data_IF_281752362982
#
_entry.id   IF_281752362982
#
_cell.length_a   1.000
_cell.length_b   1.000
_cell.length_c   1.000
_cell.angle_alpha   90.00
_cell.angle_beta   90.00
_cell.angle_gamma   90.00
#
_symmetry.space_group_name_H-M   'P 1'
#
loop_
_entity.id
_entity.type
_entity.pdbx_description
1 polymer ?
#
# COMPACT_ATOMS: atom_id res chain seq x y z
N UNK A 1 14.05 -17.77 -2.09
CA UNK A 1 12.35 -16.76 -2.79
C UNK A 1 11.91 -16.70 -1.16
N UNK A 2 11.82 -15.43 -0.83
CA UNK A 2 11.15 -15.17 0.43
C UNK A 2 9.84 -14.77 -0.55
N UNK A 3 8.64 -14.83 0.80
CA UNK A 3 7.01 -14.52 0.71
C UNK A 3 6.26 -13.81 1.90
N UNK A 4 5.42 -12.87 1.59
CA UNK A 4 4.98 -12.17 2.29
C UNK A 4 3.69 -12.17 1.94
N UNK A 5 3.06 -12.26 2.82
CA UNK A 5 1.44 -11.87 2.94
C UNK A 5 0.70 -11.34 3.99
N UNK A 6 0.43 -10.35 3.57
CA UNK A 6 -0.42 -9.77 4.64
C UNK A 6 -2.38 -9.64 3.80
N UNK A 7 -2.75 -9.21 4.59
CA UNK A 7 -4.53 -9.03 4.10
C UNK A 7 -5.50 -8.02 5.61
N UNK A 8 -6.05 -7.47 4.95
CA UNK A 8 -6.72 -6.27 6.29
C UNK A 8 -8.50 -6.27 5.31
N UNK A 9 -9.14 -6.74 5.89
CA UNK A 9 -10.80 -5.94 5.52
C UNK A 9 -10.93 -4.53 5.82
N UNK A 10 -11.42 -3.75 5.21
CA UNK A 10 -11.62 -2.65 5.20
C UNK A 10 -12.94 -2.06 4.82
N UNK A 11 -13.95 -1.49 5.97
CA UNK A 11 -15.55 -1.63 5.60
C UNK A 11 -15.84 -0.25 4.48
N UNK A 12 -15.48 -0.49 3.62
CA UNK A 12 -15.63 0.53 2.80
C UNK A 12 -16.10 -0.44 1.19
N UNK A 13 -16.46 0.33 -0.03
CA UNK A 13 -16.38 -0.23 -0.96
C UNK A 13 -15.07 -0.63 -1.99
N UNK A 14 -15.28 -1.59 -3.03
CA UNK A 14 -13.62 -1.76 -4.14
C UNK A 14 -13.30 -0.75 -4.20
N UNK A 15 -14.50 0.09 -4.80
CA UNK A 15 -13.77 1.91 -5.79
C UNK A 15 -13.18 2.63 -4.63
N UNK A 16 -14.05 2.82 -3.35
CA UNK A 16 -13.33 3.81 -2.56
C UNK A 16 -11.60 3.57 -2.30
N UNK A 17 -11.46 1.88 -1.97
CA UNK A 17 -10.53 1.36 -1.67
C UNK A 17 -9.44 1.76 -2.67
N UNK A 18 -9.71 1.67 -4.01
CA UNK A 18 -8.97 1.57 -4.86
C UNK A 18 -8.54 3.25 -5.16
N UNK A 19 -9.70 4.04 -5.07
CA UNK A 19 -9.71 5.38 -5.06
C UNK A 19 -8.39 6.08 -3.75
N UNK A 20 -7.97 5.40 -2.82
CA UNK A 20 -6.57 5.71 -2.22
C UNK A 20 -5.57 5.01 -2.23
N UNK A 21 -5.96 4.20 -2.58
CA UNK A 21 -4.32 2.75 -3.03
C UNK A 21 -3.77 3.44 -4.59
N UNK A 22 -4.53 3.90 -5.56
CA UNK A 22 -4.23 4.11 -7.03
C UNK A 22 -3.54 5.49 -6.95
N UNK A 23 -3.75 5.92 -5.86
CA UNK A 23 -2.77 7.71 -5.85
C UNK A 23 -1.16 7.61 -5.34
N UNK A 24 -0.68 6.40 -6.30
CA UNK A 24 0.38 6.18 -5.94
C UNK A 24 1.42 7.32 -5.76
N UNK A 25 1.42 8.47 -5.78
CA UNK A 25 2.63 9.30 -5.62
C UNK A 25 2.45 9.47 -4.00
N UNK A 26 1.19 8.79 -3.37
CA UNK A 26 0.92 9.15 -2.09
C UNK A 26 1.59 8.10 -1.06
N UNK A 27 2.37 6.97 -1.50
CA UNK A 27 3.00 6.21 -1.02
C UNK A 27 3.67 6.12 0.01
N UNK A 28 4.41 6.93 0.26
CA UNK A 28 5.32 7.17 1.08
C UNK A 28 4.15 7.49 2.64
N UNK A 29 2.94 8.00 2.87
CA UNK A 29 2.17 8.20 3.73
C UNK A 29 1.53 6.57 4.62
N UNK A 30 1.61 6.11 3.75
CA UNK A 30 1.31 4.19 3.93
C UNK A 30 2.15 3.18 4.36
N UNK A 31 3.09 3.54 3.28
CA UNK A 31 4.48 2.42 3.44
C UNK A 31 5.79 3.33 4.22
N UNK A 32 6.02 2.64 5.26
CA UNK A 32 6.98 4.05 6.18
C UNK A 32 8.15 3.36 5.96
N UNK A 33 8.43 2.17 5.07
CA UNK A 33 10.15 2.30 4.64
C UNK A 33 10.50 2.82 3.60
N UNK A 34 9.37 3.95 3.08
CA UNK A 34 8.98 4.31 1.92
C UNK A 34 9.73 5.83 2.22
N UNK A 35 10.53 6.82 1.45
CA UNK A 35 10.74 7.96 2.00
C UNK A 35 9.91 8.89 0.91
N UNK A 36 10.30 8.21 -0.38
CA UNK A 36 10.26 9.34 -1.77
C UNK A 36 9.75 8.15 -2.84
N UNK A 37 9.18 8.41 -3.34
CA UNK A 37 8.40 7.92 -4.73
C UNK A 37 8.47 9.16 -5.98
N UNK A 38 9.22 8.47 -7.18
CA UNK A 38 9.46 9.68 -8.51
C UNK A 38 8.49 8.39 -8.81
N UNK A 39 7.45 8.97 -9.88
CA UNK A 39 6.80 8.37 -11.09
C UNK A 39 6.60 8.82 -12.00
N UNK A 40 7.27 8.03 -13.27
CA UNK A 40 7.05 8.40 -14.41
C UNK A 40 6.04 7.99 -15.66
N UNK A 41 5.47 8.47 -16.20
CA UNK A 41 3.94 7.97 -16.62
C UNK A 41 4.68 7.51 -17.86
N UNK A 42 4.49 6.00 -18.38
CA UNK A 42 4.38 5.68 -19.94
C UNK A 42 3.40 5.21 -20.37
N UNK A 43 2.26 5.96 -20.38
CA UNK A 43 0.74 5.72 -21.00
C UNK A 43 -0.42 5.51 -19.54
N UNK A 44 -1.18 4.80 -20.22
CA UNK A 44 -2.13 4.55 -19.45
C UNK A 44 -1.78 3.57 -18.11
N UNK A 45 -1.97 3.43 -17.02
CA UNK A 45 -1.57 2.76 -16.07
C UNK A 45 -0.56 1.95 -15.90
N UNK A 46 0.54 2.38 -16.45
CA UNK A 46 2.09 1.89 -16.77
C UNK A 46 2.86 3.01 -16.04
N UNK A 47 3.85 2.72 -14.96
CA UNK A 47 4.71 4.04 -14.66
C UNK A 47 6.12 3.47 -14.61
N UNK A 48 7.08 4.01 -14.76
CA UNK A 48 8.30 3.72 -14.07
C UNK A 48 8.14 4.18 -12.74
N UNK A 49 9.32 3.65 -11.72
CA UNK A 49 9.27 4.51 -10.20
C UNK A 49 10.46 4.43 -9.56
N UNK A 50 11.12 5.69 -9.47
CA UNK A 50 12.44 5.26 -8.38
C UNK A 50 12.19 5.69 -7.05
N UNK A 51 12.26 4.64 -6.19
CA UNK A 51 11.68 4.49 -4.66
C UNK A 51 13.24 4.86 -3.90
N UNK A 52 13.30 6.48 -3.11
CA UNK A 52 13.96 5.89 -2.07
C UNK A 52 13.50 5.88 -0.74
N UNK A 53 14.24 4.56 -0.25
CA UNK A 53 14.53 4.06 0.90
C UNK A 53 14.62 5.00 2.42
N UNK A 54 13.85 4.76 3.30
CA UNK A 54 14.54 5.40 4.69
C UNK A 54 15.59 5.83 5.30
N UNK A 55 16.46 4.65 4.48
CA UNK A 55 18.20 4.61 5.04
C UNK A 55 19.27 5.13 3.91
N UNK A 56 18.16 6.01 2.80
CA UNK A 56 18.62 6.65 1.91
C UNK A 56 19.38 5.74 0.45
N UNK A 57 19.18 4.43 0.75
CA UNK A 57 19.17 3.61 -0.51
C UNK A 57 18.37 3.85 -1.33
N UNK A 58 17.93 3.33 -3.21
CA UNK A 58 17.36 3.88 -4.03
C UNK A 58 16.89 2.55 -4.50
N UNK A 59 15.49 2.30 -4.77
CA UNK A 59 15.27 0.72 -5.65
C UNK A 59 14.47 1.81 -6.72
N UNK A 60 14.28 0.32 -7.84
CA UNK A 60 13.83 1.10 -8.94
C UNK A 60 12.69 -0.02 -9.24
N UNK A 61 11.33 0.10 -9.53
CA UNK A 61 10.10 -0.50 -9.93
C UNK A 61 9.48 0.09 -10.68
N UNK A 62 8.74 -1.36 -11.96
CA UNK A 62 7.41 -1.36 -12.62
C UNK A 62 6.41 -0.90 -11.70
N UNK A 63 5.46 -0.24 -12.24
CA UNK A 63 4.25 -0.04 -11.43
C UNK A 63 3.00 -0.67 -12.74
N UNK A 64 2.32 -1.20 -12.69
CA UNK A 64 1.07 -1.32 -13.28
C UNK A 64 -0.43 -1.91 -12.28
N UNK A 65 -1.22 -0.72 -13.06
CA UNK A 65 -2.84 -0.40 -12.26
C UNK A 65 -3.35 -1.12 -13.25
N UNK A 66 -4.57 -1.85 -12.25
CA UNK A 66 -5.59 -3.03 -13.11
C UNK A 66 -6.82 -1.99 -12.01
N UNK A 67 -7.70 -1.16 -12.59
CA UNK A 67 -8.58 -0.37 -12.00
C UNK A 67 -9.57 -1.51 -11.19
N UNK A 68 -9.78 -0.96 -10.25
CA UNK A 68 -10.25 -2.11 -9.07
C UNK A 68 -10.00 -2.78 -8.77
N UNK A 69 -8.79 -3.85 -9.31
CA UNK A 69 -8.49 -5.40 -9.50
C UNK A 69 -7.54 -5.15 -8.86
N UNK A 70 -6.42 -4.22 -8.83
CA UNK A 70 -4.97 -4.07 -8.07
C UNK A 70 -3.63 -3.60 -8.45
N UNK A 71 -2.89 -3.89 -8.23
CA UNK A 71 -1.71 -2.85 -8.60
C UNK A 71 -0.52 -3.55 -8.54
N UNK A 72 0.21 -4.14 -9.55
CA UNK A 72 1.27 -4.89 -9.88
C UNK A 72 2.75 -4.07 -9.72
N UNK A 73 3.56 -4.78 -9.01
CA UNK A 73 5.00 -4.20 -8.90
C UNK A 73 5.86 -4.32 -8.87
N UNK A 74 6.92 -4.59 -9.78
CA UNK A 74 8.21 -5.41 -10.19
C UNK A 74 9.23 -4.57 -9.78
N UNK A 75 10.01 -5.08 -8.86
CA UNK A 75 11.18 -4.43 -8.40
C UNK A 75 12.50 -5.12 -9.42
N UNK A 76 12.78 -4.12 -10.26
CA UNK A 76 14.09 -3.88 -11.68
C UNK A 76 15.38 -3.37 -11.96
N UNK A 77 15.32 -2.62 -10.19
CA UNK A 77 16.91 -2.63 -10.01
C UNK A 77 17.06 -2.51 -8.21
N UNK A 78 18.14 -2.35 -7.40
CA UNK A 78 18.74 -2.17 -6.32
C UNK A 78 18.98 -3.16 -5.61
N UNK A 79 18.50 -3.45 -4.34
CA UNK A 79 19.12 -4.98 -3.32
C UNK A 79 18.05 -5.35 -3.84
N UNK A 80 16.59 -5.58 -3.77
CA UNK A 80 15.53 -6.26 -4.05
C UNK A 80 15.39 -6.35 -5.80
N UNK A 81 14.67 -7.99 -5.87
CA UNK A 81 14.33 -8.65 -7.31
C UNK A 81 13.34 -9.31 -6.74
N UNK A 82 11.88 -9.08 -7.52
CA UNK A 82 10.68 -9.47 -7.25
C UNK A 82 9.58 -9.11 -7.77
N UNK A 83 8.47 -9.36 -6.93
CA UNK A 83 7.00 -8.99 -7.44
C UNK A 83 6.79 -8.80 -6.07
N UNK A 84 5.51 -7.32 -6.05
CA UNK A 84 4.66 -7.02 -5.32
C UNK A 84 3.31 -6.94 -5.87
N UNK A 85 2.29 -7.41 -5.32
CA UNK A 85 0.78 -7.31 -5.74
C UNK A 85 0.36 -7.05 -4.87
N UNK A 86 -0.75 -5.55 -4.88
CA UNK A 86 -1.76 -5.53 -4.41
C UNK A 86 -3.00 -5.73 -4.96
N UNK A 87 -3.84 -6.58 -4.27
CA UNK A 87 -4.87 -7.16 -4.58
C UNK A 87 -6.72 -6.88 -3.83
N UNK A 88 -7.25 -6.35 -4.56
CA UNK A 88 -8.58 -5.87 -4.48
C UNK A 88 -9.95 -6.48 -4.44
N UNK A 89 -10.63 -6.65 -3.62
CA UNK A 89 -11.61 -8.35 -3.79
C UNK A 89 -12.95 -7.21 -2.68
N UNK A 90 -14.41 -7.43 -3.49
CA UNK A 90 -14.78 -6.90 -2.74
C UNK A 90 -15.75 -8.35 -2.83
N UNK A 91 -16.29 -8.12 -1.20
CA UNK A 91 -16.83 -9.17 -0.04
C UNK A 91 -18.03 -8.30 0.55
N UNK A 92 -19.15 -8.60 -0.69
CA UNK A 92 -20.30 -7.86 0.29
C UNK A 92 -20.06 -6.40 0.38
N UNK A 93 -20.53 -5.85 1.70
CA UNK A 93 -20.58 -4.45 2.11
C UNK A 93 -18.86 -4.08 2.08
N UNK A 94 -17.77 -5.17 2.54
CA UNK A 94 -16.44 -4.99 3.11
C UNK A 94 -15.70 -5.16 1.92
N UNK A 95 -14.15 -4.52 1.55
CA UNK A 95 -13.28 -5.40 0.55
C UNK A 95 -12.00 -5.35 1.25
N UNK A 96 -12.04 -6.64 1.03
CA UNK A 96 -10.62 -7.41 1.39
C UNK A 96 -9.29 -6.50 0.45
N UNK A 97 -8.71 -6.46 1.11
CA UNK A 97 -6.96 -5.69 1.02
C UNK A 97 -6.09 -6.92 1.05
N UNK A 98 -5.20 -6.70 0.30
CA UNK A 98 -4.00 -8.11 0.11
C UNK A 98 -3.01 -7.50 -0.04
N UNK A 99 -2.05 -7.91 0.13
CA UNK A 99 -0.46 -7.68 -0.45
C UNK A 99 0.07 -9.37 -0.14
N UNK A 100 0.83 -9.49 -1.14
CA UNK A 100 1.58 -10.52 -1.51
C UNK A 100 3.01 -9.90 -2.10
N UNK A 101 3.89 -10.55 -1.36
CA UNK A 101 5.44 -10.23 -2.14
C UNK A 101 6.30 -11.13 -2.21
N UNK A 102 6.47 -11.65 -3.09
CA UNK A 102 7.69 -12.46 -3.73
C UNK A 102 9.09 -11.69 -4.21
N UNK A 103 10.26 -12.39 -3.42
CA UNK A 103 11.33 -11.29 -3.72
C UNK A 103 12.80 -12.21 -3.36
N UNK A 104 13.86 -11.92 -3.86
CA UNK A 104 15.10 -12.52 -3.58
C UNK A 104 15.94 -11.08 -3.09
N UNK A 105 16.88 -11.39 -2.73
CA UNK A 105 17.69 -10.54 -1.97
C UNK A 105 19.69 -10.71 -2.83
N UNK A 106 19.86 -9.59 -2.98
CA UNK A 106 21.35 -9.68 -3.79
C UNK A 106 22.38 -8.87 -2.81
N UNK A 107 23.49 -9.24 -3.10
CA UNK A 107 24.35 -9.00 -2.60
C UNK A 107 24.23 -8.77 -0.71
N UNK A 108 24.97 -7.78 -0.49
CA UNK A 108 24.99 -7.67 0.76
C UNK A 108 23.83 -7.90 2.22
N UNK A 109 22.39 -7.43 0.92
CA UNK A 109 21.32 -7.80 1.35
C UNK A 109 20.94 -9.19 1.53
N UNK A 110 21.14 -10.15 1.08
CA UNK A 110 21.43 -11.97 1.31
C UNK A 110 21.66 -12.03 3.12
N UNK A 111 22.81 -11.25 3.08
CA UNK A 111 23.46 -11.85 4.96
C UNK A 111 22.71 -10.87 6.10
N UNK A 112 21.40 -10.12 5.64
CA UNK A 112 20.47 -9.50 6.31
C UNK A 112 18.91 -9.98 6.24
N UNK A 113 18.56 -11.08 5.69
CA UNK A 113 17.34 -11.42 4.89
C UNK A 113 16.24 -11.45 5.92
N UNK A 114 16.79 -12.09 7.25
CA UNK A 114 16.07 -12.18 8.43
C UNK A 114 15.13 -11.13 8.77
N UNK A 115 16.30 -10.21 8.85
CA UNK A 115 15.82 -8.48 9.24
C UNK A 115 15.37 -8.14 8.46
N UNK A 116 15.30 -7.93 7.38
CA UNK A 116 14.60 -7.36 6.11
C UNK A 116 13.22 -7.74 5.62
N UNK A 117 13.25 -9.19 6.13
CA UNK A 117 11.78 -9.76 6.17
C UNK A 117 11.05 -9.68 7.08
N UNK A 118 11.15 -9.06 8.22
CA UNK A 118 10.74 -8.84 9.31
C UNK A 118 10.78 -7.66 9.04
N UNK A 119 11.56 -6.35 8.66
CA UNK A 119 10.80 -4.84 8.28
C UNK A 119 10.16 -4.94 7.25
N UNK A 120 9.83 -5.41 6.12
CA UNK A 120 9.45 -5.73 4.75
C UNK A 120 7.16 -6.16 5.72
N UNK A 121 7.22 -6.97 6.52
CA UNK A 121 6.59 -7.43 7.07
C UNK A 121 5.22 -6.85 7.80
N UNK A 122 6.31 -6.55 8.69
CA UNK A 122 5.62 -5.16 9.44
C UNK A 122 5.24 -3.61 8.50
N UNK A 123 6.13 -3.42 7.87
CA UNK A 123 5.90 -2.19 7.05
C UNK A 123 4.48 -2.25 6.14
N UNK A 124 4.33 -3.47 5.55
CA UNK A 124 3.09 -4.09 4.97
C UNK A 124 1.95 -4.37 5.74
N UNK A 125 2.06 -5.15 7.03
CA UNK A 125 0.74 -4.78 8.28
C UNK A 125 0.29 -3.46 8.41
N UNK A 126 1.40 -2.56 8.70
CA UNK A 126 0.95 -0.93 9.17
C UNK A 126 0.40 -0.88 7.36
N UNK A 127 1.52 -0.45 6.82
CA UNK A 127 0.38 0.08 5.75
C UNK A 127 -1.31 -0.42 5.34
N UNK A 128 -0.68 -1.54 5.58
CA UNK A 128 -2.84 -1.96 5.09
C UNK A 128 -3.74 -1.55 6.70
N UNK A 129 -3.01 -1.16 7.82
CA UNK A 129 -3.78 -0.96 8.50
C UNK A 129 -4.04 0.60 8.73
N UNK A 130 -3.00 1.44 7.94
CA UNK A 130 -2.87 2.93 8.07
C UNK A 130 -3.91 3.31 6.54
N UNK A 131 -4.21 2.61 5.79
CA UNK A 131 -5.24 2.46 4.83
C UNK A 131 -6.41 2.29 5.33
N UNK A 132 -6.66 1.41 5.59
CA UNK A 132 -7.92 1.18 7.06
C UNK A 132 -8.47 2.24 7.37
N UNK A 133 -7.27 3.01 7.89
CA UNK A 133 -7.73 4.13 9.28
C UNK A 133 -8.43 5.15 8.30
N UNK A 134 -7.73 5.34 7.28
CA UNK A 134 -7.60 6.74 6.51
C UNK A 134 -9.09 6.07 5.38
N UNK A 135 -9.47 5.57 5.38
CA UNK A 135 -10.70 4.92 4.21
C UNK A 135 -11.78 5.13 5.70
N UNK A 136 -11.53 4.43 6.55
CA UNK A 136 -12.84 4.08 7.46
C UNK A 136 -13.11 5.32 8.45
N UNK A 137 -12.25 5.90 8.74
CA UNK A 137 -12.49 7.34 9.95
C UNK A 137 -13.18 8.54 8.72
N UNK A 138 -12.78 8.61 7.36
CA UNK A 138 -13.42 9.75 6.71
C UNK A 138 -14.93 10.13 6.56
N UNK A 139 -15.88 8.53 6.21
CA UNK A 139 -17.11 8.37 6.22
C UNK A 139 -17.85 8.57 7.33
N UNK A 140 -17.48 7.35 8.50
CA UNK A 140 -18.19 7.75 9.55
C UNK A 140 -18.39 8.63 10.65
N UNK A 141 -16.74 9.29 10.57
CA UNK A 141 -17.02 10.79 11.49
C UNK A 141 -17.62 11.55 10.82
N UNK A 142 -17.57 12.16 9.52
CA UNK A 142 -19.00 13.40 8.95
C UNK A 142 -20.29 13.27 8.95
N UNK A 143 -20.65 12.25 8.87
CA UNK A 143 -22.22 11.94 8.63
C UNK A 143 -22.59 12.03 9.98
N UNK A 144 -22.36 10.47 10.87
CA UNK A 144 -22.76 10.35 12.32
C UNK A 144 -22.81 11.32 13.30
N UNK A 145 -21.08 11.63 13.71
CA UNK A 145 -20.91 12.49 14.51
C UNK A 145 -21.15 14.14 14.52
N UNK A 146 -21.38 14.52 13.81
CA UNK A 146 -21.56 15.67 13.43
C UNK A 146 -23.25 15.71 14.00
N UNK A 147 -24.03 15.01 13.54
CA UNK A 147 -25.30 14.64 14.07
C UNK A 147 -25.91 15.16 14.92
N UNK A 148 -24.55 13.55 16.15
CA UNK A 148 -25.23 13.95 17.34
C UNK A 148 -24.56 14.72 18.39
N UNK A 149 -22.94 16.01 17.58
CA UNK A 149 -22.81 16.76 18.40
C UNK A 149 -23.90 18.21 18.57
N UNK A 150 -24.78 18.25 17.12
CA UNK A 150 -25.90 19.09 16.83
C UNK A 150 -26.83 19.30 18.15
N UNK A 151 -27.05 17.41 18.50
CA UNK A 151 -28.29 17.09 18.99
C UNK A 151 -28.10 17.64 20.36
N UNK A 152 -26.53 17.42 20.57
CA UNK A 152 -26.34 17.69 22.14
C UNK A 152 -26.06 19.26 22.52
N UNK A 153 -25.52 20.21 21.90
CA UNK A 153 -25.48 21.40 21.34
C UNK A 153 -27.38 22.12 22.10
N UNK A 154 -28.00 21.17 21.24
CA UNK A 154 -29.56 21.60 21.29
C UNK A 154 -30.29 21.61 22.99
N UNK A 155 -29.34 20.54 23.68
CA UNK A 155 -30.01 20.11 24.85
C UNK A 155 -29.23 20.75 25.82
#
# INVERSE_FOLDING_TARGET
>A
MIRIVSKIMINASAKQVWNVISAIERDPYFWKGVERVRNTSHGRNVFTREVTLSNSNKCYQKVILFPIEGIHIKWTGGSIIGIKDILVTQIGNQTLLEVEMNYDLKGIAQLRSRSISEELRNEAELALQLIKEDIEKIEPFQIKDRKQWVDLIRE
#
